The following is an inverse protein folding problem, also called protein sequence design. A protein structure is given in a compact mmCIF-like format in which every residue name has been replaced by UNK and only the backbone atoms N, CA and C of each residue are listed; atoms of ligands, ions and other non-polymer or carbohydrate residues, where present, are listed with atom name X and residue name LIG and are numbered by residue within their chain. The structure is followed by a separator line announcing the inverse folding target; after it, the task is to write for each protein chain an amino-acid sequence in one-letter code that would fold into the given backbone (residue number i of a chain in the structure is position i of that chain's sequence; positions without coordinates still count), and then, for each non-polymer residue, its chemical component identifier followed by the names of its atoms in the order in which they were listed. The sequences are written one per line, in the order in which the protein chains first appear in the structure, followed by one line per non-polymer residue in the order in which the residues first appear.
data_IF_373989959751
#
_entry.id   IF_373989959751
#
_cell.length_a   1.000
_cell.length_b   1.000
_cell.length_c   1.000
_cell.angle_alpha   90.00
_cell.angle_beta   90.00
_cell.angle_gamma   90.00
#
_symmetry.space_group_name_H-M   'P 1'
#
loop_
_entity.id
_entity.type
_entity.pdbx_description
1 polymer ?
#
# COMPACT_ATOMS: atom_id res chain seq x y z
N UNK A 1 11.05 -6.85 -1.88
CA UNK A 1 11.87 -7.51 -3.11
C UNK A 1 11.87 -6.48 -4.18
N UNK A 2 12.50 -6.07 -4.95
CA UNK A 2 12.40 -4.76 -5.98
C UNK A 2 11.99 -5.04 -7.33
N UNK A 3 11.27 -4.70 -7.91
CA UNK A 3 10.53 -5.11 -9.42
C UNK A 3 11.30 -6.01 -10.01
N UNK A 4 12.58 -5.86 -10.53
CA UNK A 4 13.13 -6.25 -11.20
C UNK A 4 13.87 -8.02 -11.01
N UNK A 5 13.56 -8.23 -9.40
CA UNK A 5 13.52 -9.63 -8.96
C UNK A 5 12.11 -10.00 -8.90
N UNK A 6 11.16 -9.28 -9.18
CA UNK A 6 9.86 -10.13 -8.99
C UNK A 6 9.23 -10.29 -10.45
N UNK A 7 10.00 -9.61 -11.79
CA UNK A 7 9.45 -10.05 -12.80
C UNK A 7 9.65 -11.44 -13.04
N UNK A 8 10.80 -12.50 -12.31
CA UNK A 8 11.10 -13.49 -12.64
C UNK A 8 9.78 -14.52 -11.70
N UNK A 9 8.87 -14.42 -11.24
CA UNK A 9 8.35 -15.39 -10.46
C UNK A 9 6.55 -15.26 -11.82
N UNK A 10 6.64 -16.56 -11.24
CA UNK A 10 5.19 -16.61 -12.07
C UNK A 10 4.13 -16.06 -11.39
N UNK A 11 2.61 -16.03 -12.10
CA UNK A 11 1.76 -15.17 -11.28
C UNK A 11 1.62 -15.51 -9.74
N UNK A 12 1.26 -17.26 -9.75
CA UNK A 12 1.00 -18.12 -8.16
C UNK A 12 1.86 -17.47 -7.53
N UNK A 13 3.56 -17.47 -7.57
CA UNK A 13 4.20 -17.44 -6.59
C UNK A 13 4.57 -15.48 -6.53
N UNK A 14 4.23 -14.65 -7.18
CA UNK A 14 3.77 -13.09 -7.20
C UNK A 14 2.88 -12.77 -6.03
N UNK A 15 1.59 -13.80 -6.65
CA UNK A 15 0.37 -13.44 -5.59
C UNK A 15 0.78 -14.10 -3.84
N UNK A 16 1.81 -15.27 -3.97
CA UNK A 16 1.59 -15.48 -2.48
C UNK A 16 2.70 -14.47 -2.13
N UNK A 17 3.68 -13.94 -2.85
CA UNK A 17 4.50 -13.06 -2.20
C UNK A 17 3.87 -11.65 -2.00
N UNK A 18 3.06 -11.19 -2.77
CA UNK A 18 2.62 -9.82 -2.34
C UNK A 18 0.87 -9.79 -2.00
N UNK A 19 0.89 -10.56 -2.51
CA UNK A 19 -0.92 -10.71 -1.80
C UNK A 19 -1.71 -10.73 -2.74
N UNK A 20 -1.46 -10.32 -4.06
CA UNK A 20 -2.18 -10.12 -5.01
C UNK A 20 -1.84 -10.21 -6.56
N UNK A 21 -2.75 -10.75 -7.66
CA UNK A 21 -2.11 -10.89 -8.85
C UNK A 21 -1.41 -9.61 -9.54
N UNK A 22 -0.58 -10.20 -10.64
CA UNK A 22 -0.12 -9.16 -11.47
C UNK A 22 -0.65 -8.09 -12.01
N UNK A 23 -2.25 -8.80 -12.49
CA UNK A 23 -3.10 -7.52 -13.29
C UNK A 23 -3.53 -6.54 -11.87
N UNK A 24 -3.79 -6.93 -11.03
CA UNK A 24 -3.96 -5.95 -9.91
C UNK A 24 -3.16 -5.01 -9.36
N UNK A 25 -1.99 -5.46 -9.99
CA UNK A 25 -0.81 -4.71 -9.32
C UNK A 25 -0.18 -3.74 -10.82
N UNK A 26 -0.54 -3.82 -11.66
CA UNK A 26 -0.66 -3.23 -13.00
C UNK A 26 -1.62 -2.17 -12.70
N UNK A 27 -2.64 -2.68 -12.22
CA UNK A 27 -4.06 -1.37 -12.38
C UNK A 27 -3.30 -0.78 -10.93
N UNK A 28 -2.67 -1.24 -10.05
CA UNK A 28 -2.26 0.37 -9.04
C UNK A 28 -1.40 1.09 -9.73
N UNK A 29 -0.07 0.57 -9.94
CA UNK A 29 0.98 1.46 -10.95
C UNK A 29 0.13 2.26 -11.75
N UNK A 30 -0.85 2.11 -12.70
CA UNK A 30 -1.13 2.76 -13.40
C UNK A 30 -2.03 4.00 -12.77
N UNK A 31 -2.95 3.61 -11.58
CA UNK A 31 -3.39 4.61 -10.80
C UNK A 31 -2.10 5.47 -10.28
N UNK A 32 -0.98 5.28 -9.83
CA UNK A 32 -0.16 6.15 -9.27
C UNK A 32 0.36 6.99 -10.27
N UNK A 33 0.81 6.29 -11.58
CA UNK A 33 0.98 7.22 -12.67
C UNK A 33 0.01 8.33 -12.86
N UNK A 34 -1.18 8.22 -12.92
CA UNK A 34 -1.84 9.82 -12.81
C UNK A 34 -1.54 10.62 -11.61
N UNK A 35 -1.11 10.33 -10.79
CA UNK A 35 -0.69 11.41 -9.94
C UNK A 35 1.03 11.65 -9.41
N UNK A 36 1.42 11.02 -10.47
CA UNK A 36 3.22 11.90 -10.77
C UNK A 36 3.55 13.23 -10.84
N UNK A 37 3.95 13.98 -10.19
CA UNK A 37 4.25 15.19 -9.99
C UNK A 37 5.15 15.76 -11.78
N UNK A 38 4.52 16.62 -12.42
CA UNK A 38 5.21 16.81 -13.66
C UNK A 38 6.43 17.83 -13.23
N UNK A 39 6.39 18.49 -12.21
CA UNK A 39 7.94 19.06 -11.86
C UNK A 39 8.06 18.23 -10.75
N UNK A 40 9.16 18.49 -10.31
CA UNK A 40 10.19 18.67 -9.61
C UNK A 40 11.59 17.59 -9.50
N UNK A 41 11.98 17.55 -8.08
CA UNK A 41 13.15 16.26 -8.36
C UNK A 41 12.72 14.71 -8.64
N UNK A 42 12.58 14.13 -9.06
CA UNK A 42 11.97 12.26 -9.61
C UNK A 42 12.78 11.68 -8.19
N UNK A 43 11.59 11.13 -8.26
CA UNK A 43 11.74 10.00 -6.85
C UNK A 43 12.71 8.71 -6.94
N UNK A 44 13.68 8.07 -6.54
CA UNK A 44 14.72 7.54 -6.18
C UNK A 44 14.31 6.16 -6.64
N UNK A 45 12.66 5.67 -6.59
CA UNK A 45 11.91 4.13 -6.70
C UNK A 45 11.17 4.34 -7.81
N UNK A 46 11.17 3.73 -8.88
CA UNK A 46 9.98 3.84 -9.83
C UNK A 46 8.80 3.33 -9.43
N UNK A 47 7.67 3.58 -9.73
CA UNK A 47 6.07 3.65 -9.41
C UNK A 47 6.29 2.09 -9.15
N UNK A 48 6.41 0.69 -9.41
CA UNK A 48 6.79 -0.65 -9.21
C UNK A 48 7.00 -0.56 -8.10
N UNK A 49 8.03 -0.07 -7.70
CA UNK A 49 9.12 -0.28 -6.47
C UNK A 49 8.78 0.11 -5.12
N UNK A 50 7.68 1.68 -5.33
CA UNK A 50 6.97 2.40 -5.07
C UNK A 50 6.00 1.53 -4.36
N UNK A 51 5.01 0.86 -5.61
CA UNK A 51 3.74 -0.10 -5.19
C UNK A 51 4.24 -1.10 -4.00
N UNK A 52 5.46 -2.14 -4.39
CA UNK A 52 5.94 -2.95 -3.98
C UNK A 52 6.42 -2.90 -2.80
N UNK A 53 6.98 -1.59 -2.40
CA UNK A 53 7.32 -1.06 -0.94
C UNK A 53 6.37 -1.26 0.03
N UNK A 54 5.24 -0.94 -0.90
CA UNK A 54 3.81 -1.13 -0.14
C UNK A 54 3.27 -2.08 0.55
N UNK A 55 3.13 -2.53 -0.67
CA UNK A 55 2.78 -3.87 -0.57
C UNK A 55 3.00 -4.87 0.76
N UNK A 56 4.56 -4.71 0.58
CA UNK A 56 5.48 -5.61 2.06
C UNK A 56 5.20 -4.63 3.29
N UNK A 57 5.23 -3.60 3.23
CA UNK A 57 4.52 -2.99 4.42
C UNK A 57 3.20 -3.74 5.18
N UNK A 58 2.50 -3.31 4.43
CA UNK A 58 0.97 -4.17 4.50
C UNK A 58 0.71 -5.52 4.82
N UNK A 59 1.64 -6.18 4.11
CA UNK A 59 1.27 -7.75 3.79
C UNK A 59 2.33 -8.49 5.19
N UNK A 60 3.70 -7.89 5.35
CA UNK A 60 4.53 -8.35 6.54
C UNK A 60 4.53 -7.49 7.82
N UNK A 61 4.02 -6.19 7.77
CA UNK A 61 3.68 -5.20 8.97
C UNK A 61 5.23 -4.79 9.80
N UNK A 62 5.96 -4.84 8.78
CA UNK A 62 7.99 -4.71 9.35
C UNK A 62 7.65 -2.85 9.40
N UNK A 63 8.67 -2.67 10.30
CA UNK A 63 8.56 -1.53 10.83
C UNK A 63 9.29 -1.11 9.56
N UNK A 64 8.86 0.38 9.21
CA UNK A 64 9.37 1.62 8.07
C UNK A 64 10.68 1.82 7.61
N UNK A 65 11.48 1.53 9.14
CA UNK A 65 13.01 1.72 9.17
C UNK A 65 13.27 0.45 8.05
N UNK A 66 13.19 -0.95 8.33
CA UNK A 66 13.63 -2.42 7.82
C UNK A 66 13.08 -2.26 6.17
N UNK A 67 12.21 -1.51 6.03
CA UNK A 67 11.57 -1.48 4.98
C UNK A 67 12.02 -0.51 3.89
N UNK A 68 12.25 0.00 4.71
CA UNK A 68 13.16 1.19 4.15
C UNK A 68 14.50 1.06 3.36
N UNK A 69 15.22 0.37 4.27
CA UNK A 69 16.48 -0.34 4.31
C UNK A 69 16.45 -1.21 3.31
N UNK A 70 15.63 -2.20 3.39
CA UNK A 70 15.53 -3.27 1.67
C UNK A 70 15.46 -2.20 0.54
N UNK A 71 14.92 -1.15 0.45
CA UNK A 71 14.86 -0.36 -0.90
C UNK A 71 16.28 0.81 -1.18
N UNK A 72 16.39 1.15 -0.08
CA UNK A 72 17.59 1.54 0.22
C UNK A 72 17.45 3.40 -0.25
N UNK A 73 16.23 3.73 0.70
CA UNK A 73 15.94 4.64 0.78
C UNK A 73 15.88 5.01 2.69
N UNK A 74 15.35 6.04 2.81
CA UNK A 74 15.19 6.57 3.90
C UNK A 74 14.16 6.26 4.52
N UNK A 75 13.97 6.02 6.32
CA UNK A 75 12.58 5.59 6.55
C UNK A 75 11.79 7.00 6.32
N UNK A 76 11.98 8.18 6.78
CA UNK A 76 10.84 9.28 6.16
C UNK A 76 10.15 9.09 4.91
N UNK A 77 11.12 8.88 4.16
CA UNK A 77 10.96 8.63 2.71
C UNK A 77 10.10 7.42 2.73
N UNK A 78 10.36 6.02 3.20
CA UNK A 78 9.56 5.27 3.08
C UNK A 78 8.22 5.57 3.45
N UNK A 79 7.39 6.31 4.45
CA UNK A 79 6.87 6.88 5.48
C UNK A 79 6.16 7.31 4.09
N UNK A 80 6.79 8.59 3.67
CA UNK A 80 5.87 9.36 2.38
C UNK A 80 6.12 8.25 1.35
N UNK A 81 5.90 7.63 0.67
CA UNK A 81 5.56 7.05 -0.13
C UNK A 81 4.51 5.69 0.32
N UNK A 82 4.47 4.58 1.73
CA UNK A 82 2.94 4.47 1.74
C UNK A 82 1.79 5.29 1.79
N UNK A 83 2.00 6.29 2.34
CA UNK A 83 0.74 7.20 2.49
C UNK A 83 0.61 7.87 0.90
N UNK A 84 1.81 8.14 -0.04
CA UNK A 84 1.22 8.51 -1.53
C UNK A 84 0.21 7.66 -1.52
N UNK A 85 0.98 6.30 -1.74
CA UNK A 85 0.49 5.05 -2.53
C UNK A 85 -0.80 4.91 -1.92
N UNK A 86 -1.08 4.97 -0.78
CA UNK A 86 -2.68 4.28 -0.13
C UNK A 86 -3.32 6.35 -0.80
N UNK A 87 -3.01 7.52 -0.46
CA UNK A 87 -3.65 8.44 -1.11
C UNK A 87 -4.03 8.05 -2.56
N UNK A 88 -3.32 7.68 -3.46
CA UNK A 88 -3.89 7.77 -4.82
C UNK A 88 -4.74 6.56 -4.93
N UNK A 89 -5.04 5.30 -4.49
CA UNK A 89 -5.55 4.14 -4.37
C UNK A 89 -6.86 4.41 -3.91
N UNK A 90 -6.63 5.06 -2.82
CA UNK A 90 -8.40 5.61 -1.60
C UNK A 90 -8.95 6.32 -2.77
N UNK A 91 -7.91 7.71 -3.68
CA UNK A 91 -9.04 8.25 -4.34
C UNK A 91 -9.22 7.67 -5.14
N UNK A 92 -8.69 6.97 -6.27
CA UNK A 92 -9.16 5.59 -7.28
C UNK A 92 -10.68 5.39 -7.19
N UNK A 93 -10.43 4.78 -6.13
CA UNK A 93 -12.06 4.31 -5.73
C UNK A 93 -12.12 2.99 -6.18
N UNK A 94 -11.21 2.22 -6.80
CA UNK A 94 -11.19 0.44 -7.36
C UNK A 94 -10.78 -0.35 -6.27
N UNK A 95 -9.99 0.16 -5.33
CA UNK A 95 -10.00 -1.12 -3.98
C UNK A 95 -10.63 -1.12 -2.84
N UNK A 96 -11.48 -0.52 -3.01
CA UNK A 96 -12.79 0.03 -2.01
C UNK A 96 -13.06 -1.38 -2.22
N UNK A 97 -13.59 -2.16 -0.61
CA UNK A 97 -14.32 -3.03 -0.56
C UNK A 97 -15.73 -3.02 -0.51
N UNK A 98 -16.60 -4.09 -1.01
CA UNK A 98 -18.13 -3.42 -1.26
C UNK A 98 -19.06 -3.18 0.44
N UNK A 99 -19.83 -1.65 0.00
CA UNK A 99 -20.35 -1.71 1.74
C UNK A 99 -20.95 -2.89 1.92
N UNK A 100 -21.78 -3.56 0.67
CA UNK A 100 -22.68 -4.62 0.94
C UNK A 100 -22.45 -6.09 1.28
N UNK A 101 -22.74 -6.95 1.84
CA UNK A 101 -22.15 -8.03 1.20
C UNK A 101 -22.47 -8.87 0.07
N UNK A 102 -21.84 -9.76 -0.24
CA UNK A 102 -22.42 -10.38 -1.50
C UNK A 102 -23.39 -11.19 -1.08
N UNK A 103 -24.50 -11.53 -1.86
CA UNK A 103 -25.31 -12.43 -2.12
C UNK A 103 -24.88 -13.61 -2.97
N UNK A 104 -25.40 -14.79 -2.38
CA UNK A 104 -24.72 -15.93 -2.95
C UNK A 104 -24.60 -17.73 -2.55
N UNK A 105 -24.81 -18.33 -3.15
CA UNK A 105 -24.83 -19.85 -2.87
C UNK A 105 -23.41 -20.06 -2.39
N UNK A 106 -22.47 -20.73 -1.50
CA UNK A 106 -20.80 -20.74 -1.77
C UNK A 106 -20.13 -20.06 -0.83
N UNK A 107 -20.78 -18.95 -0.28
CA UNK A 107 -20.01 -17.58 0.93
C UNK A 107 -20.54 -18.84 2.17
N UNK A 108 -20.21 -19.38 2.97
CA UNK A 108 -19.63 -19.66 4.75
C UNK A 108 -19.47 -18.47 4.89
N UNK A 109 -21.09 -18.27 5.73
CA UNK A 109 -21.19 -16.55 6.58
C UNK A 109 -20.48 -16.56 7.52
N UNK A 110 -19.24 -17.16 8.01
CA UNK A 110 -18.46 -17.30 9.41
C UNK A 110 -17.19 -15.99 8.89
N UNK A 111 -17.59 -15.21 7.73
CA UNK A 111 -16.22 -14.27 7.35
C UNK A 111 -16.38 -12.58 7.92
N UNK A 112 -16.10 -11.91 8.70
CA UNK A 112 -16.24 -10.82 9.29
C UNK A 112 -14.86 -9.95 8.14
N UNK A 113 -15.88 -9.62 7.61
CA UNK A 113 -14.45 -8.79 6.79
C UNK A 113 -14.29 -7.38 7.50
N UNK A 114 -13.08 -7.11 8.33
CA UNK A 114 -13.09 -6.51 9.02
C UNK A 114 -11.93 -5.53 8.33
N UNK A 115 -11.97 -4.23 8.18
CA UNK A 115 -10.85 -3.17 7.43
C UNK A 115 -10.11 -2.68 8.68
N UNK A 116 -9.22 -3.54 9.09
CA UNK A 116 -8.16 -3.07 10.15
C UNK A 116 -6.72 -2.10 9.88
N UNK A 117 -7.27 -1.17 8.70
CA UNK A 117 -6.47 -0.25 8.22
C UNK A 117 -5.58 0.71 9.44
N UNK A 118 -4.50 1.39 9.46
CA UNK A 118 -4.16 2.56 10.65
C UNK A 118 -4.76 3.25 10.66
N UNK A 119 -5.93 3.79 11.34
CA UNK A 119 -6.52 4.62 11.53
C UNK A 119 -5.11 5.84 12.34
N UNK A 120 -5.41 6.85 11.81
CA UNK A 120 -4.26 8.17 12.66
C UNK A 120 -5.46 8.10 14.11
N UNK A 121 -3.76 8.27 15.14
CA UNK A 121 -4.72 8.14 16.24
C UNK A 121 -4.74 9.79 16.45
N UNK A 122 -6.25 10.05 16.86
CA UNK A 122 -6.84 11.31 17.47
C UNK A 122 -5.56 11.78 18.04
N UNK A 123 -4.65 12.59 17.83
CA UNK A 123 -3.56 13.51 19.09
C UNK A 123 -4.88 14.73 19.92
N UNK A 124 -4.54 13.77 21.50
CA UNK A 124 -5.12 15.17 22.41
C UNK A 124 -4.75 16.40 21.73
N UNK A 125 -5.73 17.47 21.62
CA UNK A 125 -5.53 18.71 21.57
C UNK A 125 -4.70 18.96 22.87
N UNK A 126 -3.87 19.80 22.97
CA UNK A 126 -3.04 20.62 24.12
C UNK A 126 -3.97 21.59 24.44
N UNK A 127 -4.22 21.09 25.95
CA UNK A 127 -4.71 21.91 27.10
C UNK A 127 -3.73 22.71 27.20
N UNK A 128 -3.82 23.91 27.46
CA UNK A 128 -2.78 25.11 28.05
C UNK A 128 -3.51 25.27 29.28
N UNK A 129 -2.94 24.93 30.38
CA UNK A 129 -2.90 24.92 31.69
C UNK A 129 -1.83 24.63 32.53
N UNK A 130 -0.54 25.45 32.34
CA UNK A 130 0.29 25.11 33.36
C UNK A 130 0.71 26.52 33.86
N UNK A 131 0.20 26.14 35.54
CA UNK A 131 0.32 26.90 36.10
C UNK A 131 1.63 27.22 36.60
#
# INVERSE_FOLDING_TARGET
MKYIDSNKLSDPQFKRYTGISWSTFYLMVEQLQKHVPAKGRPPKLSLEDQVLLCLSYWREYRTLFHVATSYGVSEPTASRIVRHVEDCLIRSNLFNLPKDLPEGEGIDWNVVIVDATEIPIQRPKKTEEKL
#
